data_IF_266929000856
#
_entry.id   IF_266929000856
#
_cell.length_a   1.000
_cell.length_b   1.000
_cell.length_c   1.000
_cell.angle_alpha   90.00
_cell.angle_beta   90.00
_cell.angle_gamma   90.00
#
_symmetry.space_group_name_H-M   'P 1'
#
loop_
_entity.id
_entity.type
_entity.pdbx_description
1 polymer ?
#
# COMPACT_ATOMS: atom_id res chain seq x y z
N UNK A 1 -0.73 -22.35 17.27
CA UNK A 1 -1.44 -21.17 17.09
C UNK A 1 -0.40 -19.78 16.24
N UNK A 2 0.64 -20.08 15.80
CA UNK A 2 1.26 -19.24 15.40
C UNK A 2 1.47 -19.35 13.96
N UNK A 3 0.46 -20.18 13.10
CA UNK A 3 0.77 -20.86 11.61
C UNK A 3 -0.23 -19.63 11.00
N UNK A 4 -0.62 -18.85 11.31
CA UNK A 4 -1.41 -17.65 10.70
C UNK A 4 -1.38 -16.23 10.12
N UNK A 5 -0.26 -15.83 10.92
CA UNK A 5 -0.13 -14.49 10.77
C UNK A 5 1.10 -14.49 9.60
N UNK A 6 0.72 -14.04 8.34
CA UNK A 6 1.38 -14.00 7.04
C UNK A 6 2.47 -13.12 6.78
N UNK A 7 3.72 -12.96 7.70
CA UNK A 7 4.71 -12.06 7.72
C UNK A 7 5.54 -12.96 6.77
N UNK A 8 5.36 -11.81 5.35
CA UNK A 8 6.14 -11.96 3.88
C UNK A 8 7.23 -10.81 4.23
N UNK A 9 8.55 -11.52 3.89
CA UNK A 9 9.31 -10.67 3.51
C UNK A 9 9.47 -10.78 1.97
N UNK A 10 10.07 -10.02 1.36
CA UNK A 10 9.98 -9.51 -0.17
C UNK A 10 10.98 -9.99 0.03
N UNK A 11 11.59 -10.39 -1.24
CA UNK A 11 13.16 -10.19 -1.96
C UNK A 11 12.84 -9.55 -3.27
N UNK A 12 14.25 -9.21 -3.86
CA UNK A 12 14.10 -8.32 -5.06
C UNK A 12 13.19 -7.25 -5.53
N UNK A 13 13.11 -6.03 -4.60
CA UNK A 13 12.41 -5.16 -4.65
C UNK A 13 12.70 -4.30 -5.85
N UNK A 14 13.92 -4.57 -6.25
CA UNK A 14 14.49 -3.33 -7.54
C UNK A 14 13.99 -4.32 -8.62
N UNK A 15 13.59 -5.41 -8.71
CA UNK A 15 13.43 -6.43 -9.91
C UNK A 15 13.94 -6.96 -10.63
N UNK A 16 15.82 -6.90 -10.14
CA UNK A 16 16.74 -7.06 -10.54
C UNK A 16 17.80 -5.83 -11.00
N UNK A 17 17.44 -4.71 -10.45
CA UNK A 17 18.18 -3.31 -11.10
C UNK A 17 17.10 -2.63 -11.39
N UNK A 18 16.15 -3.33 -12.87
CA UNK A 18 15.56 -2.85 -13.32
C UNK A 18 14.67 -1.71 -13.34
N UNK A 19 13.90 -1.82 -12.00
CA UNK A 19 13.29 -0.51 -11.78
C UNK A 19 14.57 0.70 -11.21
N UNK A 20 15.41 0.65 -11.49
CA UNK A 20 16.48 2.01 -10.71
C UNK A 20 16.55 2.83 -12.37
N UNK A 21 16.49 2.29 -13.17
CA UNK A 21 16.81 2.46 -14.45
C UNK A 21 15.97 2.92 -15.56
N UNK A 22 16.01 4.38 -16.05
CA UNK A 22 14.82 4.68 -17.01
C UNK A 22 14.25 3.69 -18.07
N UNK A 23 15.64 2.95 -19.13
CA UNK A 23 14.65 2.33 -20.25
C UNK A 23 14.61 1.53 -19.85
N UNK A 24 14.91 0.93 -18.31
CA UNK A 24 14.08 -0.78 -18.14
C UNK A 24 12.91 -0.71 -17.39
N UNK A 25 12.62 0.32 -16.81
CA UNK A 25 11.47 0.67 -15.96
C UNK A 25 10.17 0.59 -16.72
N UNK A 26 9.00 -0.50 -16.39
CA UNK A 26 7.89 -0.54 -16.96
C UNK A 26 6.86 0.65 -17.00
N UNK A 27 7.90 1.83 -16.18
CA UNK A 27 6.92 3.31 -15.87
C UNK A 27 7.75 4.21 -16.66
N UNK A 28 8.43 3.54 -17.70
CA UNK A 28 9.58 5.17 -18.32
C UNK A 28 9.79 5.98 -17.55
N UNK A 29 10.10 5.82 -16.20
CA UNK A 29 10.99 6.24 -15.48
C UNK A 29 11.47 5.56 -14.41
N UNK A 30 12.42 5.65 -14.01
CA UNK A 30 13.24 5.04 -12.42
C UNK A 30 12.56 5.61 -11.43
N UNK A 31 12.33 4.07 -10.55
CA UNK A 31 11.76 4.37 -9.03
C UNK A 31 13.49 4.51 -8.38
N UNK A 32 13.43 5.14 -7.43
CA UNK A 32 14.70 5.41 -6.20
C UNK A 32 14.11 4.23 -5.73
N UNK A 33 15.48 3.62 -4.95
CA UNK A 33 15.73 2.58 -3.56
C UNK A 33 14.69 2.68 -2.77
N UNK A 34 14.49 4.15 -2.50
CA UNK A 34 13.37 4.26 -0.95
C UNK A 34 12.02 4.09 -1.55
N UNK A 35 11.39 4.40 -3.09
CA UNK A 35 10.24 4.53 -3.54
C UNK A 35 10.06 2.91 -3.39
N UNK A 36 11.18 2.45 -4.25
CA UNK A 36 10.83 0.15 -4.25
C UNK A 36 10.70 0.00 -3.06
N UNK A 37 11.45 0.42 -1.50
CA UNK A 37 11.60 -0.05 -0.53
C UNK A 37 9.91 0.01 -0.25
N UNK A 38 9.73 1.00 -0.31
CA UNK A 38 8.20 1.79 0.78
C UNK A 38 7.09 1.01 -0.59
N UNK A 39 6.98 1.37 -1.54
CA UNK A 39 5.88 -0.25 -2.16
C UNK A 39 5.78 -1.25 -1.74
N UNK A 40 6.91 -1.60 -1.30
CA UNK A 40 6.65 -3.14 -0.78
C UNK A 40 6.18 -3.56 0.58
N UNK A 41 6.98 -2.33 1.04
CA UNK A 41 6.20 -2.65 3.16
C UNK A 41 4.54 -1.65 3.10
N UNK A 42 4.32 -1.11 2.55
CA UNK A 42 2.99 -0.78 1.89
C UNK A 42 1.37 -2.15 1.57
N UNK A 43 2.12 -2.75 0.94
CA UNK A 43 1.37 -4.32 0.43
C UNK A 43 1.01 -4.77 1.97
N UNK A 44 -0.28 -5.82 1.91
CA UNK A 44 -0.31 -6.47 2.75
C UNK A 44 0.50 -7.39 3.13
N UNK A 45 0.51 -7.74 4.52
CA UNK A 45 1.15 -8.98 5.00
C UNK A 45 2.55 -8.47 5.11
N UNK A 46 3.40 -7.99 4.10
CA UNK A 46 4.51 -7.62 3.93
C UNK A 46 5.29 -6.61 5.74
N UNK A 47 6.10 -7.87 6.14
CA UNK A 47 6.76 -6.74 7.21
C UNK A 47 8.16 -7.08 6.79
N UNK A 48 9.34 -7.38 6.02
CA UNK A 48 10.31 -6.84 5.87
C UNK A 48 10.45 -6.97 4.41
N UNK A 49 11.42 -6.28 3.51
CA UNK A 49 12.24 -6.47 2.60
C UNK A 49 13.51 -6.40 2.54
N UNK A 50 14.11 -7.54 2.03
CA UNK A 50 15.13 -8.29 1.59
C UNK A 50 15.99 -7.37 0.44
N UNK A 51 16.51 -6.16 0.40
CA UNK A 51 17.40 -5.65 -0.46
C UNK A 51 18.74 -6.57 -1.05
N UNK A 52 19.23 -6.21 -2.17
CA UNK A 52 20.37 -6.75 -2.44
C UNK A 52 21.11 -5.75 -3.13
N UNK A 53 22.65 -5.61 -3.17
CA UNK A 53 23.58 -4.45 -3.03
C UNK A 53 24.48 -5.20 -3.78
N UNK A 54 25.44 -4.40 -4.35
CA UNK A 54 26.59 -5.03 -5.00
C UNK A 54 27.42 -3.54 -4.70
N UNK A 55 27.57 -2.26 -3.43
CA UNK A 55 27.92 -1.78 -3.12
C UNK A 55 28.12 -1.15 -2.04
N UNK A 56 28.79 -0.12 -1.04
CA UNK A 56 28.39 0.42 0.37
C UNK A 56 27.06 1.66 -0.43
N UNK A 57 27.45 1.60 -0.87
CA UNK A 57 26.99 3.08 -1.91
C UNK A 57 25.27 2.95 -1.94
N UNK A 58 25.33 1.84 -2.69
CA UNK A 58 23.91 1.21 -3.09
C UNK A 58 22.84 0.80 -1.32
N UNK A 59 24.02 -0.48 -0.89
CA UNK A 59 23.36 -0.29 0.60
C UNK A 59 23.12 1.02 1.68
N UNK A 60 23.58 2.36 1.48
CA UNK A 60 23.18 3.67 1.85
C UNK A 60 22.51 4.30 1.29
N UNK A 61 21.88 3.87 0.08
CA UNK A 61 20.93 4.02 -0.76
C UNK A 61 19.39 3.38 -0.33
N UNK A 62 19.88 2.19 0.18
CA UNK A 62 18.61 1.37 0.50
C UNK A 62 18.41 1.58 1.84
N UNK A 63 19.12 2.02 2.92
CA UNK A 63 18.89 2.31 4.29
C UNK A 63 18.28 3.62 4.33
N UNK A 64 18.71 4.89 3.19
CA UNK A 64 17.98 6.42 3.58
C UNK A 64 16.68 6.27 3.74
N UNK A 65 15.98 4.73 3.35
CA UNK A 65 14.59 4.58 3.71
C UNK A 65 14.35 4.91 4.96
N UNK A 66 14.84 4.72 5.97
CA UNK A 66 14.42 5.00 7.41
C UNK A 66 14.09 6.43 7.62
N UNK A 67 15.04 7.54 6.98
CA UNK A 67 14.94 8.80 7.33
C UNK A 67 13.90 9.73 6.50
N UNK A 68 14.04 8.43 5.31
CA UNK A 68 13.50 9.76 4.33
C UNK A 68 12.06 10.36 4.22
N UNK A 69 11.56 11.45 4.10
CA UNK A 69 10.17 11.93 3.88
C UNK A 69 8.98 11.15 3.39
N UNK A 70 7.96 11.78 3.16
CA UNK A 70 6.65 11.41 2.82
C UNK A 70 7.06 11.26 1.22
N UNK A 71 7.32 12.36 0.94
CA UNK A 71 7.85 13.04 -0.43
C UNK A 71 9.09 12.23 -1.14
N UNK A 72 9.99 11.72 -0.68
CA UNK A 72 10.86 10.84 -0.94
C UNK A 72 9.93 9.62 -1.56
N UNK A 73 10.09 8.94 -0.62
CA UNK A 73 8.54 7.38 -0.52
C UNK A 73 7.80 7.62 -1.55
N UNK A 74 7.05 8.58 -2.04
CA UNK A 74 6.27 8.53 -2.93
C UNK A 74 6.46 7.84 -4.36
N UNK A 75 6.25 6.69 -4.76
CA UNK A 75 5.66 6.06 -5.63
C UNK A 75 4.78 6.43 -6.43
N UNK A 76 3.70 6.63 -6.36
CA UNK A 76 2.62 6.83 -6.78
C UNK A 76 2.23 7.99 -7.90
N UNK A 77 3.28 9.03 -7.55
CA UNK A 77 3.13 9.68 -8.86
C UNK A 77 3.59 8.67 -10.06
N UNK A 78 4.82 8.35 -9.77
CA UNK A 78 5.60 7.86 -11.06
C UNK A 78 4.91 6.71 -11.83
N UNK A 79 3.81 5.83 -11.03
CA UNK A 79 3.27 4.54 -11.06
C UNK A 79 1.88 5.58 -12.50
N UNK A 80 1.17 6.18 -11.26
CA UNK A 80 -0.23 7.09 -12.34
C UNK A 80 0.49 8.09 -13.74
N UNK A 81 1.59 8.94 -13.75
CA UNK A 81 2.00 9.45 -15.38
C UNK A 81 2.24 8.57 -16.13
N UNK A 82 2.87 6.96 -15.72
CA UNK A 82 2.72 6.20 -16.66
C UNK A 82 2.12 5.25 -17.47
N UNK A 83 2.79 4.53 -18.31
CA UNK A 83 1.53 4.01 -19.07
C UNK A 83 1.01 2.97 -18.39
N UNK A 84 1.47 2.17 -17.31
CA UNK A 84 1.18 1.21 -16.89
C UNK A 84 0.29 1.44 -15.53
N UNK A 85 -0.12 2.60 -15.72
CA UNK A 85 -1.38 3.88 -14.97
C UNK A 85 -2.70 2.27 -15.28
N UNK A 86 -3.04 2.03 -16.79
CA UNK A 86 -3.90 1.37 -16.62
C UNK A 86 -4.53 -0.15 -16.10
N UNK A 87 -3.15 -0.71 -15.63
CA UNK A 87 -3.08 -2.23 -14.66
C UNK A 87 -3.25 -1.35 -13.19
N UNK A 88 -3.34 -0.57 -12.85
CA UNK A 88 -3.36 0.11 -11.26
C UNK A 88 -5.05 0.77 -11.22
N UNK A 89 -5.57 1.04 -12.44
CA UNK A 89 -7.07 1.91 -12.58
C UNK A 89 -7.89 0.88 -11.34
N UNK A 90 -8.82 1.56 -10.59
CA UNK A 90 -9.50 0.84 -9.58
C UNK A 90 -9.39 0.16 -8.42
N UNK A 91 -7.76 0.32 -8.07
CA UNK A 91 -7.15 -0.59 -7.40
C UNK A 91 -6.12 0.03 -6.26
N UNK A 92 -6.62 0.03 -5.10
CA UNK A 92 -5.79 0.45 -3.90
C UNK A 92 -4.36 0.25 -3.68
N UNK A 93 -3.37 1.29 -3.82
CA UNK A 93 -1.80 1.15 -4.15
C UNK A 93 -1.53 1.38 -2.58
N UNK A 94 -2.42 1.69 -1.51
CA UNK A 94 -2.16 2.13 -0.37
C UNK A 94 -0.94 3.18 -0.16
N UNK A 95 -0.97 3.98 -0.76
CA UNK A 95 -0.10 5.00 -1.28
C UNK A 95 -0.12 6.81 -0.18
N UNK A 96 -2.02 6.35 0.03
CA UNK A 96 -1.88 7.93 1.37
C UNK A 96 -2.64 8.87 0.72
N UNK A 97 -2.64 9.14 -0.43
CA UNK A 97 -2.73 10.18 -1.09
C UNK A 97 -4.63 10.52 -1.01
N UNK A 98 -5.66 9.69 -0.46
CA UNK A 98 -6.59 10.22 -0.01
C UNK A 98 -6.90 10.80 0.73
N UNK A 99 -5.70 10.90 1.94
CA UNK A 99 -5.65 11.55 2.88
C UNK A 99 -5.30 13.24 2.77
N UNK A 100 -6.29 14.00 3.39
CA UNK A 100 -6.49 13.54 4.85
C UNK A 100 -8.51 13.50 4.52
N UNK A 101 -8.40 12.54 5.49
CA UNK A 101 -10.16 12.05 5.63
C UNK A 101 -10.70 12.94 6.58
N UNK A 102 -11.75 13.74 6.89
CA UNK A 102 -12.35 14.33 7.59
C UNK A 102 -12.80 14.24 8.32
N UNK A 103 -13.27 12.54 8.41
CA UNK A 103 -13.23 12.11 10.08
C UNK A 103 -12.53 11.34 10.79
N UNK A 104 -10.97 10.86 9.82
CA UNK A 104 -9.86 11.07 10.52
C UNK A 104 -9.42 9.06 10.49
N UNK A 105 -10.02 8.95 9.28
CA UNK A 105 -9.80 7.39 8.83
C UNK A 105 -8.59 7.02 8.34
N UNK A 106 -8.12 6.45 8.77
CA UNK A 106 -6.57 5.61 7.83
C UNK A 106 -6.79 4.67 6.75
N UNK A 107 -7.82 5.46 5.22
CA UNK A 107 -8.30 4.69 4.65
C UNK A 107 -7.23 3.96 4.17
N UNK A 108 -5.98 4.00 3.88
CA UNK A 108 -4.92 3.14 3.04
C UNK A 108 -4.64 1.66 4.08
N UNK A 109 -4.80 2.09 5.34
CA UNK A 109 -5.02 0.65 6.55
C UNK A 109 -6.35 -0.22 6.63
N UNK A 110 -6.98 0.79 6.26
CA UNK A 110 -8.54 0.22 6.11
C UNK A 110 -8.50 -0.52 5.12
N UNK A 111 -8.24 0.01 3.83
CA UNK A 111 -8.46 -1.05 2.49
C UNK A 111 -7.09 -2.31 2.86
N UNK A 112 -6.16 -2.08 2.92
CA UNK A 112 -5.03 -3.18 3.67
C UNK A 112 -6.01 -4.27 4.55
N UNK A 113 -6.51 -4.02 5.49
CA UNK A 113 -7.71 -5.24 6.01
C UNK A 113 -8.22 -5.91 5.58
N UNK A 114 -9.24 -4.79 4.62
CA UNK A 114 -10.13 -5.29 3.47
C UNK A 114 -9.53 -6.67 2.36
N UNK A 115 -8.95 -6.36 1.79
CA UNK A 115 -7.70 -7.22 0.89
C UNK A 115 -7.04 -8.20 1.84
N UNK A 116 -6.63 -7.99 2.72
CA UNK A 116 -6.20 -9.49 4.08
C UNK A 116 -7.25 -10.13 4.14
N UNK A 117 -8.56 -9.41 4.47
CA UNK A 117 -9.84 -10.21 4.63
C UNK A 117 -10.43 -10.90 3.82
N UNK A 118 -10.81 -10.18 2.74
CA UNK A 118 -10.81 -11.02 1.23
C UNK A 118 -10.38 -11.83 0.16
N UNK A 119 -8.81 -12.40 1.13
CA UNK A 119 -8.34 -13.47 0.59
C UNK A 119 -8.83 -15.02 0.92
N UNK A 120 -9.88 -14.96 1.87
CA UNK A 120 -10.31 -16.03 2.43
C UNK A 120 -11.93 -16.06 2.61
N UNK A 121 -12.72 -17.28 2.57
CA UNK A 121 -13.73 -16.68 2.40
C UNK A 121 -14.64 -16.74 4.02
N UNK A 122 -13.92 -16.95 5.09
CA UNK A 122 -14.26 -15.80 6.08
C UNK A 122 -12.74 -14.90 6.82
N UNK A 123 -13.20 -14.13 7.13
CA UNK A 123 -12.47 -13.15 7.94
C UNK A 123 -11.40 -14.05 9.06
N UNK A 124 -10.52 -13.87 8.88
CA UNK A 124 -9.78 -14.66 9.51
C UNK A 124 -9.72 -13.72 11.35
N UNK A 125 -9.76 -14.39 12.56
CA UNK A 125 -10.34 -13.75 13.84
C UNK A 125 -8.85 -12.81 13.92
N UNK A 126 -8.22 -13.40 13.63
CA UNK A 126 -6.74 -12.17 14.28
C UNK A 126 -6.75 -10.93 12.99
N UNK A 127 -7.53 -10.55 11.95
CA UNK A 127 -7.18 -9.84 10.71
C UNK A 127 -8.47 -8.66 11.77
N UNK A 128 -9.34 -9.77 11.98
CA UNK A 128 -10.35 -9.05 12.49
C UNK A 128 -10.48 -8.04 13.92
N UNK A 129 -9.51 -8.72 14.64
CA UNK A 129 -9.19 -8.10 16.06
C UNK A 129 -8.58 -6.61 16.08
N UNK A 130 -7.33 -6.97 15.09
CA UNK A 130 -6.28 -6.01 14.27
C UNK A 130 -7.34 -4.76 13.84
N UNK A 131 -8.22 -5.00 13.21
CA UNK A 131 -8.96 -4.18 12.62
C UNK A 131 -10.10 -3.29 13.62
N UNK A 132 -10.58 -4.06 14.50
CA UNK A 132 -11.59 -3.58 15.48
C UNK A 132 -10.13 -2.38 16.36
N UNK A 133 -9.37 -2.80 16.52
CA UNK A 133 -8.17 -2.10 17.22
C UNK A 133 -7.79 -0.67 16.58
N UNK A 134 -8.38 -0.69 15.15
CA UNK A 134 -8.41 1.07 14.53
C UNK A 134 -9.18 2.07 15.58
N UNK A 135 -8.38 3.54 15.63
CA UNK A 135 -9.58 4.28 16.30
C UNK A 135 -10.41 4.63 15.93
N UNK A 136 -10.12 4.56 14.27
CA UNK A 136 -11.08 5.11 13.28
C UNK A 136 -11.24 4.08 12.24
N UNK A 137 -12.24 2.87 11.65
CA UNK A 137 -11.98 2.08 10.42
C UNK A 137 -13.30 2.56 9.70
N UNK A 138 -13.72 1.87 8.80
CA UNK A 138 -15.02 1.65 7.89
C UNK A 138 -16.40 2.36 8.26
N UNK A 139 -16.82 1.87 9.21
CA UNK A 139 -18.01 2.23 9.82
C UNK A 139 -18.01 3.99 10.07
N UNK A 140 -17.15 4.27 10.59
CA UNK A 140 -17.25 5.97 11.09
C UNK A 140 -16.90 6.81 9.55
N UNK A 141 -17.21 5.83 8.26
CA UNK A 141 -17.43 6.96 6.80
C UNK A 141 -18.63 7.56 7.36
N UNK A 142 -18.62 9.08 6.65
CA UNK A 142 -19.52 9.93 6.46
C UNK A 142 -20.14 9.95 5.02
N UNK A 143 -19.32 9.11 4.00
CA UNK A 143 -19.72 8.94 2.41
C UNK A 143 -19.49 10.64 1.87
N UNK A 144 -18.32 11.28 2.15
CA UNK A 144 -18.63 12.65 1.88
C UNK A 144 -17.55 12.77 0.71
N UNK A 145 -16.71 11.66 0.07
CA UNK A 145 -16.30 11.71 -0.92
C UNK A 145 -15.36 12.46 -1.29
N UNK A 146 -14.91 13.51 -0.63
CA UNK A 146 -13.44 14.15 -0.35
C UNK A 146 -12.08 13.40 -0.88
N UNK A 147 -12.12 12.08 -0.38
CA UNK A 147 -11.04 11.50 -0.75
C UNK A 147 -10.54 10.90 -2.23
N UNK A 148 -11.93 10.64 -3.08
CA UNK A 148 -11.72 10.14 -4.21
C UNK A 148 -10.98 10.66 -5.30
N UNK A 149 -11.34 12.57 -5.62
CA UNK A 149 -10.29 13.12 -6.25
C UNK A 149 -9.05 13.36 -6.33
N UNK A 150 -8.91 13.33 -4.73
CA UNK A 150 -7.19 13.11 -4.48
C UNK A 150 -6.48 11.79 -4.85
N UNK A 151 -7.30 10.60 -5.47
CA UNK A 151 -6.92 9.06 -5.36
C UNK A 151 -6.35 9.41 -7.48
N UNK A 152 -5.16 9.03 -7.18
CA UNK A 152 -4.03 9.27 -8.63
C UNK A 152 -4.60 7.61 -9.03
N UNK A 153 -5.05 6.52 -8.79
CA UNK A 153 -5.59 5.11 -9.20
C UNK A 153 -7.09 5.12 -10.09
N UNK A 154 -7.84 6.37 -9.00
CA UNK A 154 -9.81 6.37 -9.22
C UNK A 154 -10.73 5.06 -8.72
N UNK A 155 -9.71 5.02 -7.40
CA UNK A 155 -10.48 4.12 -6.51
C UNK A 155 -11.72 4.63 -6.12
N UNK A 156 -13.00 3.84 -6.03
CA UNK A 156 -13.87 4.31 -5.30
C UNK A 156 -14.15 3.81 -3.88
N UNK A 157 -13.77 5.17 -3.14
CA UNK A 157 -13.21 5.13 -1.76
C UNK A 157 -14.41 4.87 -1.13
N UNK A 158 -15.23 5.57 -1.51
CA UNK A 158 -16.86 5.27 -0.17
C UNK A 158 -17.51 4.05 -0.50
N UNK A 159 -17.36 3.26 -1.38
CA UNK A 159 -18.21 2.11 -2.07
C UNK A 159 -17.27 1.39 -1.11
N UNK A 160 -15.93 1.28 -1.54
CA UNK A 160 -15.08 0.37 -0.60
C UNK A 160 -15.30 0.40 0.88
N UNK A 161 -15.78 1.62 1.42
CA UNK A 161 -16.13 1.42 3.16
C UNK A 161 -16.84 1.06 3.13
N UNK A 162 -18.12 0.96 2.43
CA UNK A 162 -19.01 0.56 2.94
C UNK A 162 -18.57 -0.67 2.45
N UNK A 163 -18.90 -1.37 1.76
CA UNK A 163 -18.06 -2.67 1.26
C UNK A 163 -16.99 -3.72 2.66
N UNK A 164 -16.46 -2.58 3.07
CA UNK A 164 -15.37 -3.08 3.69
C UNK A 164 -16.25 -3.03 5.25
N UNK A 165 -16.97 -2.21 5.44
CA UNK A 165 -18.02 -2.77 6.77
C UNK A 165 -18.71 -3.13 6.57
N UNK A 166 -19.33 -3.86 5.99
CA UNK A 166 -20.39 -5.48 5.48
C UNK A 166 -19.64 -6.31 5.73
N UNK A 167 -18.59 -6.71 5.42
CA UNK A 167 -17.40 -7.41 5.43
C UNK A 167 -17.00 -7.69 7.00
N UNK A 168 -17.05 -6.78 8.02
CA UNK A 168 -15.92 -6.89 8.97
C UNK A 168 -17.42 -6.75 9.89
N UNK A 169 -18.69 -6.72 9.54
CA UNK A 169 -20.04 -6.85 10.64
C UNK A 169 -20.22 -8.36 10.76
N UNK A 170 -20.24 -9.10 9.86
CA UNK A 170 -20.11 -10.48 9.48
C UNK A 170 -19.76 -11.19 10.01
N UNK A 171 -20.02 -11.42 11.56
CA UNK A 171 -19.34 -12.43 12.44
C UNK A 171 -19.55 -12.59 13.78
#
# INVERSE_FOLDING_TARGET
>A
EFRRVLFRSVMKPYAGGRLLMDEQSPFGKALTPVQCIHYCLTRPAVASVLAGYQSVEEAQAALAYVQASEEERDFAQVIADSPARKAYFGQCTYCGHCQPCAVGIDIATVNKFADLASIQDTVPQSIRAHYLELDKNASDCIACGNCEPNCPFGVKIVERMEETERLFAQG
#
